data_IF_069555130663
#
_entry.id   IF_069555130663
#
_cell.length_a   1.000
_cell.length_b   1.000
_cell.length_c   1.000
_cell.angle_alpha   90.00
_cell.angle_beta   90.00
_cell.angle_gamma   90.00
#
_symmetry.space_group_name_H-M   'P 1'
#
loop_
_entity.id
_entity.type
_entity.pdbx_description
1 polymer ?
#
# COMPACT_ATOMS: atom_id res chain seq x y z
N UNK A 1 8.33 -14.60 9.43
CA UNK A 1 7.36 -15.82 9.68
C UNK A 1 7.09 -16.89 8.30
N UNK A 2 7.01 -17.75 9.02
CA UNK A 2 6.78 -18.98 7.43
C UNK A 2 5.18 -18.65 7.20
N UNK A 3 4.48 -18.31 6.32
CA UNK A 3 3.63 -18.44 5.34
C UNK A 3 2.86 -19.40 5.57
N UNK A 4 1.71 -19.88 6.21
CA UNK A 4 1.63 -20.91 6.38
C UNK A 4 -0.43 -20.66 6.52
N UNK A 5 -1.04 -21.73 6.53
CA UNK A 5 -2.31 -21.54 7.08
C UNK A 5 -2.91 -20.52 8.15
N UNK A 6 -1.74 -21.30 8.95
CA UNK A 6 -2.07 -20.66 10.49
C UNK A 6 -1.71 -19.34 10.53
N UNK A 7 -1.01 -18.64 9.59
CA UNK A 7 -0.24 -17.35 10.00
C UNK A 7 -0.70 -16.31 8.80
N UNK A 8 -1.57 -17.03 7.63
CA UNK A 8 -2.28 -15.69 6.57
C UNK A 8 -2.85 -15.20 6.81
N UNK A 9 -3.66 -15.16 7.63
CA UNK A 9 -4.52 -13.77 7.75
C UNK A 9 -3.57 -12.95 8.59
N UNK A 10 -2.98 -12.79 9.20
CA UNK A 10 -1.35 -11.80 9.82
C UNK A 10 -0.57 -11.82 8.43
N UNK A 11 -0.25 -12.49 7.78
CA UNK A 11 0.22 -11.78 6.31
C UNK A 11 -0.71 -10.93 5.57
N UNK A 12 -1.68 -11.17 5.29
CA UNK A 12 -2.66 -10.42 5.01
C UNK A 12 -2.70 -9.20 5.18
N UNK A 13 -3.31 -9.28 6.73
CA UNK A 13 -3.14 -8.04 7.40
C UNK A 13 -2.22 -7.20 7.32
N UNK A 14 -0.70 -7.47 7.44
CA UNK A 14 0.33 -7.10 7.49
C UNK A 14 0.61 -6.47 6.27
N UNK A 15 0.49 -7.06 4.90
CA UNK A 15 0.45 -6.66 3.47
C UNK A 15 -0.89 -5.38 3.43
N UNK A 16 -1.90 -5.40 4.01
CA UNK A 16 -2.73 -4.15 3.80
C UNK A 16 -2.40 -3.14 4.37
N UNK A 17 -2.14 -3.19 5.85
CA UNK A 17 -1.15 -1.99 6.91
C UNK A 17 0.23 -1.50 5.62
N UNK A 18 0.94 -2.42 5.32
CA UNK A 18 1.87 -1.59 4.50
C UNK A 18 1.49 -1.00 3.68
N UNK A 19 0.58 -1.60 2.73
CA UNK A 19 -0.08 -0.91 1.56
C UNK A 19 -0.54 0.60 2.03
N UNK A 20 -0.98 0.19 2.59
CA UNK A 20 -2.37 1.63 3.18
C UNK A 20 -1.03 2.56 3.59
N UNK A 21 0.19 2.54 4.75
CA UNK A 21 0.65 2.98 4.89
C UNK A 21 2.08 3.44 3.78
N UNK A 22 2.08 3.02 2.75
CA UNK A 22 2.83 3.31 1.47
C UNK A 22 2.49 3.80 0.75
N UNK A 23 0.97 3.70 0.34
CA UNK A 23 0.50 4.57 -0.43
C UNK A 23 0.07 6.52 0.19
N UNK A 24 0.06 6.46 1.70
CA UNK A 24 -0.30 7.73 2.38
C UNK A 24 1.66 8.56 2.56
N UNK A 25 2.31 7.52 2.04
CA UNK A 25 3.88 8.07 2.39
C UNK A 25 4.28 8.56 1.11
N UNK A 26 3.53 8.07 -0.10
CA UNK A 26 3.89 8.63 -1.18
C UNK A 26 2.84 9.56 -1.56
N UNK A 27 1.59 9.59 -1.07
CA UNK A 27 1.19 11.06 -1.65
C UNK A 27 2.03 12.28 -0.57
N UNK A 28 2.10 12.06 0.59
CA UNK A 28 2.96 13.14 1.07
C UNK A 28 4.47 13.13 0.85
N UNK A 29 5.00 12.87 -0.52
CA UNK A 29 6.55 12.48 -1.05
C UNK A 29 6.20 13.65 -1.97
N UNK A 30 4.96 12.89 -2.62
CA UNK A 30 4.48 13.75 -3.63
C UNK A 30 3.74 15.32 -3.42
N UNK A 31 3.10 15.57 -2.31
CA UNK A 31 2.75 16.88 -1.82
C UNK A 31 4.26 17.71 -1.82
N UNK A 32 5.52 16.88 -1.52
CA UNK A 32 6.34 17.58 -0.71
C UNK A 32 7.23 18.02 -2.18
N UNK A 33 7.25 17.05 -3.02
CA UNK A 33 8.02 17.54 -4.28
C UNK A 33 7.02 18.52 -5.48
N UNK A 34 6.03 18.33 -5.42
CA UNK A 34 4.90 19.78 -5.82
C UNK A 34 5.08 20.78 -4.81
N UNK A 35 5.36 21.35 -3.40
CA UNK A 35 6.11 22.28 -3.33
C UNK A 35 7.28 22.95 -3.46
N UNK A 36 7.99 21.63 -3.64
CA UNK A 36 9.56 21.84 -4.25
C UNK A 36 9.34 22.55 -6.01
N UNK A 37 8.30 22.60 -6.70
CA UNK A 37 8.08 22.47 -8.18
C UNK A 37 8.18 21.55 -8.64
N UNK A 38 8.62 20.65 -8.54
CA UNK A 38 8.49 19.24 -8.93
C UNK A 38 7.27 18.73 -9.59
N UNK A 39 6.19 19.13 -10.32
CA UNK A 39 5.14 18.72 -10.44
C UNK A 39 4.87 17.01 -10.84
N UNK A 40 4.66 16.19 -9.98
CA UNK A 40 5.24 14.69 -9.82
C UNK A 40 3.47 14.51 -9.39
N UNK A 41 2.89 13.51 -10.32
CA UNK A 41 1.54 13.16 -9.96
C UNK A 41 1.75 11.69 -10.99
N UNK A 42 2.20 10.63 -10.05
CA UNK A 42 2.20 9.19 -10.09
C UNK A 42 1.81 8.17 -9.17
N UNK A 43 0.47 8.26 -9.76
CA UNK A 43 -0.76 7.81 -8.97
C UNK A 43 -1.75 6.95 -10.23
N UNK A 44 -1.55 5.90 -10.20
CA UNK A 44 -2.06 4.97 -11.12
C UNK A 44 -3.82 4.82 -10.34
N UNK A 45 -5.19 5.00 -11.22
CA UNK A 45 -6.14 4.77 -11.04
C UNK A 45 -6.97 4.12 -9.71
N UNK A 46 -8.08 4.51 -9.07
CA UNK A 46 -8.00 3.77 -7.79
C UNK A 46 -8.62 1.77 -8.19
N UNK A 47 -7.55 1.08 -7.44
CA UNK A 47 -7.93 -0.43 -7.98
C UNK A 47 -8.48 -0.62 -5.97
N UNK A 48 -9.68 -1.64 -6.43
CA UNK A 48 -10.75 -1.47 -5.10
C UNK A 48 -11.52 -2.73 -5.09
N UNK A 49 -12.73 -3.40 -4.68
CA UNK A 49 -13.58 -4.21 -4.11
C UNK A 49 -15.26 -3.46 -4.11
N UNK A 50 -16.10 -3.30 -5.06
CA UNK A 50 -17.07 -3.36 -4.67
C UNK A 50 -18.28 -4.12 -4.95
N UNK A 51 -18.99 -4.42 -3.62
CA UNK A 51 -20.06 -5.64 -3.79
C UNK A 51 -21.57 -4.79 -3.27
N UNK A 52 -21.79 -3.62 -3.77
CA UNK A 52 -22.77 -2.83 -3.77
C UNK A 52 -23.31 -2.32 -2.33
N UNK A 53 -22.74 -2.92 -1.47
CA UNK A 53 -23.37 -2.85 0.42
C UNK A 53 -21.72 -1.85 0.40
N UNK A 54 -20.45 -2.28 0.31
CA UNK A 54 -19.29 -1.67 1.10
C UNK A 54 -18.53 -1.61 -0.28
N UNK A 55 -17.75 -0.77 -0.64
CA UNK A 55 -16.53 0.13 -1.79
C UNK A 55 -15.00 -0.04 -0.64
N UNK A 56 -14.36 -0.34 -1.13
CA UNK A 56 -13.07 -0.40 -1.12
C UNK A 56 -12.04 0.16 -2.06
N UNK A 57 -11.10 1.17 -1.84
CA UNK A 57 -10.79 1.68 -3.11
C UNK A 57 -9.19 2.09 -2.71
N UNK A 58 -8.19 1.46 -3.05
CA UNK A 58 -6.73 2.16 -2.55
C UNK A 58 -6.44 2.79 -4.11
N UNK A 59 -5.63 3.86 -3.94
CA UNK A 59 -4.79 4.70 -5.21
C UNK A 59 -3.51 3.59 -5.61
N UNK A 60 -3.14 2.97 -6.70
CA UNK A 60 -2.58 2.08 -6.86
C UNK A 60 -1.25 3.02 -7.56
N UNK A 61 -0.29 3.45 -6.21
CA UNK A 61 1.34 4.12 -6.50
C UNK A 61 2.35 3.87 -6.06
N UNK A 62 3.48 4.10 -6.28
CA UNK A 62 4.83 3.55 -6.11
C UNK A 62 5.12 2.91 -4.42
N UNK A 63 4.38 3.83 -3.76
CA UNK A 63 4.49 3.71 -2.43
C UNK A 63 3.43 2.43 -2.23
N UNK A 64 2.21 2.12 -2.40
CA UNK A 64 1.85 1.14 -2.48
C UNK A 64 2.19 -0.17 -3.01
N UNK A 65 3.30 -0.28 -3.72
CA UNK A 65 3.72 -1.57 -4.09
C UNK A 65 5.04 -1.32 -3.20
N UNK A 66 6.13 -0.36 -3.25
CA UNK A 66 6.89 -0.15 -2.01
C UNK A 66 6.75 -0.80 -0.53
N UNK A 67 5.40 -0.50 -0.41
CA UNK A 67 4.90 -0.86 1.32
C UNK A 67 4.39 -2.26 1.00
N UNK A 68 3.63 -2.83 0.18
CA UNK A 68 3.58 -4.43 -0.17
C UNK A 68 4.71 -5.10 -0.03
N UNK A 69 5.71 -4.72 -0.79
CA UNK A 69 7.07 -5.18 -0.68
C UNK A 69 7.72 -5.30 0.73
N UNK A 70 7.90 -4.68 1.12
CA UNK A 70 8.54 -3.81 2.56
C UNK A 70 7.58 -5.03 3.94
N UNK A 71 6.49 -4.69 3.15
CA UNK A 71 5.62 -5.60 4.48
C UNK A 71 5.84 -7.38 4.18
N UNK A 72 6.39 -7.82 2.64
CA UNK A 72 6.30 -9.16 2.65
C UNK A 72 7.84 -9.55 2.87
N UNK A 73 8.64 -8.55 2.85
CA UNK A 73 10.07 -8.48 3.85
C UNK A 73 10.21 -8.74 5.05
N UNK A 74 9.47 -8.20 5.67
CA UNK A 74 9.77 -8.40 7.06
C UNK A 74 8.93 -9.16 7.89
N UNK A 75 7.58 -9.36 7.37
CA UNK A 75 7.05 -10.47 7.57
C UNK A 75 7.45 -11.68 7.49
N UNK A 76 8.57 -12.04 6.59
CA UNK A 76 9.16 -13.04 6.43
C UNK A 76 10.65 -12.86 7.25
N UNK A 77 10.98 -12.23 7.75
CA UNK A 77 11.99 -11.80 8.73
C UNK A 77 11.76 -12.23 10.48
N UNK A 78 10.58 -11.77 10.69
CA UNK A 78 9.76 -11.60 11.97
C UNK A 78 9.28 -13.65 12.29
#
# INVERSE_FOLDING_TARGET
MKITNKNLGKFIGFLILFAVTGTLAWELLEVILNLAGLAINLSAGPVGFDIDIISIYISANPGTLAGIALGWLLFRRI
#
